data_IF_979629686364
#
_entry.id   IF_979629686364
#
_cell.length_a   1.000
_cell.length_b   1.000
_cell.length_c   1.000
_cell.angle_alpha   90.00
_cell.angle_beta   90.00
_cell.angle_gamma   90.00
#
_symmetry.space_group_name_H-M   'P 1'
#
loop_
_entity.id
_entity.type
_entity.pdbx_description
1 polymer ?
#
# COMPACT_ATOMS: atom_id res chain seq x y z
N UNK A 1 7.29 -12.26 -26.01
CA UNK A 1 6.54 -11.67 -25.18
C UNK A 1 5.05 -11.89 -25.09
N UNK A 2 4.66 -12.53 -23.74
CA UNK A 2 3.20 -12.63 -23.64
C UNK A 2 2.87 -11.49 -22.48
N UNK A 3 2.07 -10.55 -22.79
CA UNK A 3 1.60 -9.42 -21.53
C UNK A 3 0.17 -10.25 -21.15
N UNK A 4 -0.40 -10.20 -19.77
CA UNK A 4 -1.72 -10.69 -19.57
C UNK A 4 -2.53 -9.45 -20.26
N UNK A 5 -3.76 -10.09 -20.48
CA UNK A 5 -4.61 -9.50 -20.94
C UNK A 5 -5.78 -8.79 -19.85
N UNK A 6 -5.81 -7.41 -20.15
CA UNK A 6 -6.50 -6.69 -18.89
C UNK A 6 -7.88 -7.46 -18.51
N UNK A 7 -8.30 -7.88 -19.64
CA UNK A 7 -9.75 -8.38 -19.70
C UNK A 7 -10.16 -9.44 -18.72
N UNK A 8 -9.21 -10.75 -19.38
CA UNK A 8 -8.92 -11.55 -18.46
C UNK A 8 -8.54 -11.63 -16.71
N UNK A 9 -8.46 -10.55 -16.43
CA UNK A 9 -8.43 -10.08 -14.84
C UNK A 9 -9.55 -9.99 -13.86
N UNK A 10 -9.79 -10.68 -13.61
CA UNK A 10 -11.64 -10.54 -12.83
C UNK A 10 -11.71 -10.78 -11.77
N UNK A 11 -11.97 -9.29 -10.63
CA UNK A 11 -12.33 -9.50 -9.54
C UNK A 11 -13.01 -10.03 -8.51
N UNK A 12 -12.84 -10.83 -7.65
CA UNK A 12 -13.48 -11.40 -6.91
C UNK A 12 -13.77 -10.84 -5.47
N UNK A 13 -15.05 -11.03 -5.48
CA UNK A 13 -15.36 -10.37 -3.97
C UNK A 13 -14.75 -11.07 -2.86
N UNK A 14 -14.39 -9.97 -1.87
CA UNK A 14 -14.03 -10.48 -0.90
C UNK A 14 -14.16 -9.94 0.85
N UNK A 15 -13.78 -9.91 2.02
CA UNK A 15 -13.20 -9.37 2.82
C UNK A 15 -13.13 -7.66 2.86
N UNK A 16 -12.61 -6.92 3.91
CA UNK A 16 -12.00 -5.85 3.72
C UNK A 16 -10.37 -6.16 3.91
N UNK A 17 -9.91 -5.83 2.82
CA UNK A 17 -7.89 -5.82 2.39
C UNK A 17 -7.56 -7.21 2.16
N UNK A 18 -8.84 -8.11 1.85
CA UNK A 18 -8.49 -9.67 0.85
C UNK A 18 -9.02 -9.03 -0.43
N UNK A 19 -7.57 -9.56 -1.08
CA UNK A 19 -7.37 -9.48 -2.48
C UNK A 19 -7.59 -10.77 -3.45
N UNK A 20 -8.89 -11.04 -3.89
CA UNK A 20 -8.77 -12.45 -4.69
C UNK A 20 -9.54 -12.24 -5.84
N UNK A 21 -9.05 -12.77 -7.19
CA UNK A 21 -9.40 -12.37 -8.42
C UNK A 21 -9.42 -13.79 -9.20
N UNK A 22 -9.72 -13.66 -10.14
CA UNK A 22 -9.16 -14.80 -11.51
C UNK A 22 -8.82 -14.39 -12.23
N UNK A 23 -8.00 -15.19 -13.07
CA UNK A 23 -6.79 -14.77 -14.16
C UNK A 23 -6.62 -15.78 -14.88
N UNK A 24 -7.67 -16.26 -16.38
CA UNK A 24 -7.80 -17.20 -17.15
C UNK A 24 -7.88 -18.74 -16.42
N UNK A 25 -8.62 -19.12 -15.35
CA UNK A 25 -9.39 -20.01 -14.91
C UNK A 25 -8.08 -20.03 -13.33
N UNK A 26 -7.28 -19.44 -13.23
CA UNK A 26 -6.57 -19.61 -12.38
C UNK A 26 -7.20 -18.36 -11.11
N UNK A 27 -7.93 -19.19 -9.71
CA UNK A 27 -9.02 -18.50 -9.21
C UNK A 27 -7.94 -18.68 -7.90
N UNK A 28 -7.04 -17.07 -7.94
CA UNK A 28 -6.39 -17.16 -6.73
C UNK A 28 -6.95 -15.82 -4.98
N UNK A 29 -5.77 -16.65 -4.35
CA UNK A 29 -6.34 -15.24 -2.99
C UNK A 29 -4.71 -14.63 -3.09
N UNK A 30 -4.65 -13.88 -3.20
CA UNK A 30 -3.33 -13.01 -3.19
C UNK A 30 -3.29 -12.23 -1.33
N UNK A 31 -1.75 -12.56 -0.97
CA UNK A 31 -1.41 -11.89 0.46
C UNK A 31 -0.98 -10.64 0.28
N UNK A 32 -1.10 -9.95 -1.16
CA UNK A 32 -1.09 -8.48 -1.40
C UNK A 32 -2.55 -7.81 -0.86
N UNK A 33 -2.79 -6.80 -0.40
CA UNK A 33 -3.73 -6.04 -1.00
C UNK A 33 -3.68 -5.21 -1.78
N UNK A 34 -5.28 -4.80 -2.55
CA UNK A 34 -4.98 -3.59 -3.33
C UNK A 34 -5.58 -4.31 -4.56
N UNK A 35 -6.05 -3.83 -5.41
CA UNK A 35 -7.07 -4.22 -6.69
C UNK A 35 -5.61 -4.11 -7.52
N UNK A 36 -4.64 -3.23 -7.77
CA UNK A 36 -3.32 -2.91 -8.24
C UNK A 36 -1.93 -4.50 -8.40
N UNK A 37 -2.80 -4.91 -7.07
CA UNK A 37 -1.81 -6.33 -7.28
C UNK A 37 -2.63 -7.32 -8.00
N UNK A 38 -3.39 -6.77 -8.74
CA UNK A 38 -3.97 -7.98 -9.62
C UNK A 38 -3.18 -8.12 -10.98
N UNK A 39 -3.05 -7.65 -11.64
CA UNK A 39 -2.47 -6.95 -12.88
C UNK A 39 -0.77 -7.32 -12.39
N UNK A 40 -0.11 -7.54 -11.17
CA UNK A 40 1.05 -8.05 -11.16
C UNK A 40 1.51 -9.34 -10.61
N UNK A 41 -0.10 -10.12 -10.15
CA UNK A 41 0.01 -11.32 -10.04
C UNK A 41 0.02 -12.09 -11.35
N UNK A 42 -1.14 -11.31 -12.90
CA UNK A 42 -1.18 -11.82 -13.54
C UNK A 42 0.37 -12.06 -14.55
N UNK A 43 0.93 -11.15 -13.92
CA UNK A 43 2.42 -10.78 -14.76
C UNK A 43 3.07 -12.20 -14.76
N UNK A 44 3.01 -12.54 -12.93
CA UNK A 44 3.59 -13.26 -12.06
C UNK A 44 3.08 -14.54 -12.67
N UNK A 45 1.93 -14.81 -12.76
CA UNK A 45 1.35 -15.88 -13.63
C UNK A 45 1.62 -16.32 -15.14
N UNK A 46 1.34 -15.41 -15.74
CA UNK A 46 2.55 -15.80 -16.78
C UNK A 46 3.83 -16.20 -17.42
N UNK A 47 4.66 -15.44 -16.22
CA UNK A 47 6.11 -15.73 -16.06
C UNK A 47 6.22 -17.13 -15.54
N UNK A 48 5.70 -18.16 -14.90
CA UNK A 48 5.38 -19.21 -14.27
C UNK A 48 5.06 -20.30 -15.36
N UNK A 49 3.69 -19.79 -16.30
CA UNK A 49 3.70 -20.35 -17.19
C UNK A 49 4.41 -20.57 -18.64
N UNK A 50 5.26 -19.33 -18.87
CA UNK A 50 6.37 -19.21 -19.76
C UNK A 50 7.72 -20.20 -19.29
N UNK A 51 7.86 -20.36 -17.39
CA UNK A 51 8.63 -21.40 -17.63
C UNK A 51 8.15 -22.57 -17.58
N UNK A 52 7.22 -23.18 -17.04
CA UNK A 52 6.96 -24.20 -17.32
C UNK A 52 6.43 -24.76 -19.02
N UNK A 53 6.36 -23.75 -19.89
CA UNK A 53 5.91 -24.17 -21.43
C UNK A 53 7.53 -24.39 -21.98
N UNK A 54 8.93 -24.12 -21.20
CA UNK A 54 10.40 -24.30 -21.01
C UNK A 54 10.86 -25.38 -20.37
N UNK A 55 9.79 -26.21 -20.08
CA UNK A 55 10.27 -27.43 -19.45
C UNK A 55 10.36 -27.31 -17.78
N UNK A 56 10.14 -26.47 -17.29
CA UNK A 56 10.21 -26.47 -15.83
C UNK A 56 8.59 -26.70 -15.17
N UNK A 57 9.32 -27.75 -13.82
CA UNK A 57 8.55 -28.60 -13.29
C UNK A 57 7.38 -27.52 -11.90
N UNK A 58 6.17 -26.58 -12.82
CA UNK A 58 5.63 -25.61 -12.26
C UNK A 58 4.01 -26.04 -12.58
N UNK A 59 3.29 -26.95 -11.20
CA UNK A 59 1.98 -27.47 -11.78
C UNK A 59 0.70 -25.66 -11.10
N UNK A 60 0.47 -25.86 -11.45
CA UNK A 60 -1.21 -24.75 -11.21
C UNK A 60 -1.51 -24.72 -9.52
N UNK A 61 -0.91 -25.86 -8.93
CA UNK A 61 -0.95 -25.75 -7.84
C UNK A 61 -0.12 -24.95 -6.89
N UNK A 62 1.27 -25.35 -7.60
CA UNK A 62 2.21 -24.50 -7.06
C UNK A 62 1.99 -23.01 -7.42
N UNK A 63 1.33 -22.42 -8.48
CA UNK A 63 1.25 -20.83 -9.10
C UNK A 63 -0.17 -20.47 -8.13
N UNK A 64 -0.87 -20.93 -7.57
CA UNK A 64 -1.53 -20.38 -6.62
C UNK A 64 -1.04 -20.54 -5.46
N UNK A 65 -0.47 -21.58 -4.76
CA UNK A 65 0.75 -21.68 -3.95
C UNK A 65 1.25 -20.04 -3.36
N UNK A 66 2.28 -20.17 -4.65
CA UNK A 66 2.88 -18.47 -4.93
C UNK A 66 2.40 -17.81 -4.38
N UNK A 67 1.17 -17.70 -5.25
CA UNK A 67 0.20 -16.08 -5.28
C UNK A 67 0.06 -15.88 -3.55
N UNK A 68 -0.75 -16.79 -3.07
CA UNK A 68 -1.16 -16.88 -1.44
C UNK A 68 0.11 -16.38 -0.53
N UNK A 69 1.38 -17.13 -1.06
CA UNK A 69 2.71 -17.02 -0.14
C UNK A 69 3.30 -15.85 -0.68
N UNK A 70 3.32 -14.94 -1.05
CA UNK A 70 3.89 -13.89 -1.87
C UNK A 70 4.06 -12.76 -0.45
N UNK A 71 4.77 -12.34 -0.55
CA UNK A 71 5.21 -11.10 0.91
C UNK A 71 5.77 -9.78 0.28
N UNK A 72 5.89 -9.32 0.18
CA UNK A 72 6.57 -7.81 -0.05
C UNK A 72 6.53 -6.74 1.25
N UNK A 73 7.34 -6.53 1.79
CA UNK A 73 7.18 -5.84 2.82
C UNK A 73 6.44 -4.17 2.45
N UNK A 74 5.87 -3.73 3.54
CA UNK A 74 5.38 -1.75 2.90
C UNK A 74 4.85 -2.09 2.15
N UNK A 75 3.74 -3.03 2.13
CA UNK A 75 2.56 -2.90 0.80
C UNK A 75 1.78 -2.98 1.16
N UNK A 76 0.65 -2.31 1.43
CA UNK A 76 -0.04 -2.11 2.50
C UNK A 76 -0.13 -3.65 3.32
N UNK A 77 0.76 -3.51 4.19
CA UNK A 77 1.02 -4.47 4.91
C UNK A 77 0.44 -4.33 6.50
N UNK A 78 -0.33 -5.30 6.96
CA UNK A 78 -1.03 -5.06 7.96
C UNK A 78 -0.05 -5.43 9.13
N UNK A 79 0.39 -4.57 9.97
CA UNK A 79 1.46 -5.35 11.11
C UNK A 79 1.08 -5.37 12.34
N UNK A 80 -0.26 -4.36 13.04
CA UNK A 80 -1.02 -5.03 13.75
C UNK A 80 -2.74 -4.63 13.67
N UNK A 81 -3.50 -5.47 14.26
CA UNK A 81 -4.53 -5.77 14.31
C UNK A 81 -5.04 -4.75 15.43
N UNK A 82 -4.84 -4.20 16.71
CA UNK A 82 -4.97 -4.38 17.52
C UNK A 82 -3.93 -3.59 18.62
N UNK A 83 -3.58 -1.73 18.24
CA UNK A 83 -4.54 -0.95 17.41
C UNK A 83 -4.08 -1.42 16.07
N UNK A 84 -5.08 -1.28 15.10
CA UNK A 84 -4.86 -1.15 13.65
C UNK A 84 -4.02 -0.40 13.04
N UNK A 85 -2.85 -0.98 12.46
CA UNK A 85 -1.41 -0.69 11.61
C UNK A 85 -1.40 -1.50 10.57
N UNK A 86 -1.17 -0.38 9.39
CA UNK A 86 -0.93 -0.61 8.12
C UNK A 86 0.47 -0.20 7.53
N UNK A 87 1.53 -0.65 7.01
CA UNK A 87 2.46 -0.06 6.76
C UNK A 87 2.49 0.27 5.05
N UNK A 88 2.67 0.76 4.37
CA UNK A 88 3.36 1.40 3.19
C UNK A 88 4.03 2.04 2.83
N UNK A 89 4.78 1.41 1.41
CA UNK A 89 6.19 2.38 1.00
C UNK A 89 5.47 3.43 0.00
N UNK A 90 4.16 3.87 -0.49
CA UNK A 90 4.12 4.87 -1.27
C UNK A 90 5.18 5.59 -1.44
N UNK A 91 5.76 6.38 -1.89
CA UNK A 91 6.18 7.39 -1.98
C UNK A 91 6.40 7.96 -3.55
N UNK A 92 4.86 7.98 -3.98
CA UNK A 92 4.63 8.55 -5.29
C UNK A 92 3.40 8.64 -5.50
N UNK A 93 2.66 9.61 -6.45
CA UNK A 93 1.29 9.89 -7.03
C UNK A 93 0.50 8.47 -6.84
N UNK A 94 1.06 7.76 -7.61
CA UNK A 94 0.47 6.29 -8.22
C UNK A 94 0.13 5.36 -6.71
N UNK A 95 1.38 5.14 -6.17
CA UNK A 95 1.27 4.59 -5.21
C UNK A 95 0.42 5.01 -4.14
N UNK A 96 0.44 6.23 -3.93
CA UNK A 96 -0.44 6.80 -3.21
C UNK A 96 -2.37 6.94 -3.23
N UNK A 97 -2.26 7.02 -4.78
CA UNK A 97 -3.40 6.93 -5.47
C UNK A 97 -4.09 5.24 -5.44
N UNK A 98 -3.20 4.38 -5.54
CA UNK A 98 -3.33 2.72 -5.13
C UNK A 98 -3.73 2.64 -3.42
N UNK A 99 -3.23 2.94 -3.14
CA UNK A 99 -2.95 2.69 -0.92
C UNK A 99 -4.64 3.84 -1.11
N UNK A 100 -4.43 5.09 -1.38
CA UNK A 100 -6.35 5.51 -1.05
C UNK A 100 -7.21 4.95 -1.56
N UNK A 101 -7.59 4.11 -2.91
CA UNK A 101 -7.81 3.44 -3.18
C UNK A 101 -8.93 2.18 -2.97
N UNK A 102 -7.08 1.68 -2.23
CA UNK A 102 -7.94 0.45 -1.51
C UNK A 102 -7.85 0.27 -0.07
N UNK A 103 -7.60 1.57 0.84
CA UNK A 103 -8.13 1.98 2.27
C UNK A 103 -10.14 2.34 2.29
N UNK A 104 -10.45 3.30 1.05
CA UNK A 104 -11.53 3.45 0.37
C UNK A 104 -12.62 2.10 0.25
N UNK A 105 -11.93 1.18 -0.37
CA UNK A 105 -12.47 -0.26 -0.91
C UNK A 105 -12.90 -0.82 0.44
N UNK A 106 -12.07 -0.69 1.21
CA UNK A 106 -12.03 -1.43 2.34
C UNK A 106 -12.60 -0.99 3.87
N UNK A 107 -12.89 0.40 3.26
CA UNK A 107 -14.19 0.80 4.49
C UNK A 107 -13.23 1.56 5.13
N UNK A 108 -12.07 1.53 5.27
CA UNK A 108 -11.45 2.38 6.37
C UNK A 108 -11.44 3.76 6.08
N UNK A 109 -11.74 4.39 7.55
CA UNK A 109 -12.05 6.04 7.44
C UNK A 109 -11.83 6.56 8.97
N UNK A 110 -11.46 7.80 9.09
CA UNK A 110 -10.85 7.90 10.42
C UNK A 110 -10.02 8.06 10.78
N UNK A 111 -8.43 7.19 10.07
CA UNK A 111 -7.52 6.74 10.42
C UNK A 111 -5.90 7.70 10.57
N UNK A 112 -5.00 7.82 11.19
CA UNK A 112 -4.49 8.83 11.38
C UNK A 112 -3.55 8.54 10.78
N UNK A 113 -2.70 9.03 9.52
CA UNK A 113 -1.61 9.19 9.35
C UNK A 113 -0.17 9.54 9.39
N UNK A 114 0.98 8.20 9.28
CA UNK A 114 2.06 9.04 10.18
C UNK A 114 2.95 9.12 8.67
N UNK A 115 3.71 10.30 8.48
CA UNK A 115 3.92 10.15 6.97
C UNK A 115 5.78 10.57 6.93
N UNK A 116 6.60 10.56 6.38
CA UNK A 116 7.97 10.84 6.21
C UNK A 116 7.98 10.42 4.38
N UNK A 117 8.78 11.45 3.93
CA UNK A 117 9.16 11.77 2.32
C UNK A 117 10.60 12.24 2.16
N UNK A 118 11.39 11.96 0.84
CA UNK A 118 12.14 12.18 0.10
C UNK A 118 12.54 13.10 -0.96
N UNK A 119 13.31 14.15 -1.03
CA UNK A 119 12.79 15.66 -1.40
C UNK A 119 12.94 15.57 -3.25
N UNK A 120 13.71 14.12 -3.43
CA UNK A 120 13.57 14.60 -4.72
C UNK A 120 12.09 13.58 -5.63
N UNK A 121 11.17 13.51 -4.78
CA UNK A 121 9.63 13.01 -4.61
C UNK A 121 8.40 13.82 -4.87
N UNK A 122 7.30 13.89 -5.57
CA UNK A 122 6.71 14.33 -6.43
C UNK A 122 5.90 14.53 -4.63
N UNK A 123 6.15 15.61 -3.14
CA UNK A 123 5.10 15.17 -2.27
C UNK A 123 3.79 16.25 -2.41
N UNK A 124 3.38 16.71 -3.81
CA UNK A 124 2.51 17.61 -3.72
C UNK A 124 1.15 16.78 -4.20
N UNK A 125 1.46 16.20 -5.21
CA UNK A 125 0.88 15.10 -5.74
C UNK A 125 0.57 13.93 -5.19
N UNK A 126 1.77 13.29 -4.62
CA UNK A 126 1.39 12.24 -3.53
C UNK A 126 0.87 12.88 -2.18
N UNK A 127 0.38 13.94 -1.54
CA UNK A 127 -0.36 14.62 -0.28
C UNK A 127 -1.70 14.25 -1.29
N UNK A 128 -2.08 15.09 -2.38
CA UNK A 128 -3.23 15.56 -2.61
C UNK A 128 -4.13 13.88 -2.88
N UNK A 129 -3.14 12.74 -3.69
CA UNK A 129 -3.73 11.66 -3.95
C UNK A 129 -3.85 10.91 -2.60
N UNK A 130 -3.75 11.39 -1.67
CA UNK A 130 -3.75 10.55 -0.12
C UNK A 130 -4.69 11.62 0.38
N UNK A 131 -5.25 12.51 -0.06
CA UNK A 131 -6.75 13.50 0.29
C UNK A 131 -8.21 12.68 0.75
N UNK A 132 -8.26 12.87 2.00
CA UNK A 132 -9.64 12.19 2.89
C UNK A 132 -9.42 10.94 3.19
N UNK A 133 -8.15 10.21 2.86
CA UNK A 133 -7.24 9.55 3.62
C UNK A 133 -7.60 9.18 5.14
N UNK A 134 -7.23 10.39 5.54
CA UNK A 134 -6.54 9.99 7.02
C UNK A 134 -7.27 11.63 7.60
N UNK A 135 -7.53 11.33 9.32
CA UNK A 135 -8.47 12.37 9.80
C UNK A 135 -7.87 13.34 10.54
N UNK A 136 -6.11 12.85 10.62
CA UNK A 136 -5.04 13.39 11.36
C UNK A 136 -3.74 13.16 10.16
N UNK A 137 -2.98 13.56 9.89
CA UNK A 137 -1.62 13.92 9.07
C UNK A 137 -0.42 13.53 10.45
N UNK A 138 0.39 13.18 10.84
CA UNK A 138 1.57 13.12 11.56
C UNK A 138 3.00 13.03 10.36
N UNK A 139 3.82 14.43 10.36
CA UNK A 139 5.21 13.98 9.60
C UNK A 139 5.91 13.96 10.31
N UNK A 140 7.16 13.07 9.71
CA UNK A 140 8.02 12.94 10.67
C UNK A 140 9.24 12.70 8.97
N UNK A 141 10.71 13.21 9.85
CA UNK A 141 11.92 13.07 8.96
C UNK A 141 12.13 11.40 8.89
N UNK A 142 12.27 10.86 7.98
CA UNK A 142 12.60 9.73 7.52
C UNK A 142 14.36 9.48 7.70
N UNK A 143 14.52 9.00 9.07
CA UNK A 143 15.80 8.92 10.12
C UNK A 143 16.89 7.93 8.70
N UNK A 144 16.69 6.65 8.30
CA UNK A 144 17.41 6.23 7.57
C UNK A 144 17.61 6.88 5.85
N UNK A 145 17.37 7.79 5.63
CA UNK A 145 17.16 8.40 4.11
C UNK A 145 18.50 9.41 4.42
N UNK A 146 19.12 9.83 5.14
CA UNK A 146 20.22 10.61 5.21
C UNK A 146 19.42 11.79 4.61
N UNK A 147 20.66 12.38 3.98
CA UNK A 147 21.06 13.99 3.32
C UNK A 147 19.36 14.12 2.34
N UNK A 148 18.70 13.05 1.82
CA UNK A 148 17.90 12.80 1.15
C UNK A 148 16.48 12.88 1.34
N UNK A 149 16.16 13.08 2.84
CA UNK A 149 15.34 13.43 3.83
C UNK A 149 14.40 14.69 3.39
N UNK A 150 13.49 14.71 3.65
CA UNK A 150 12.55 16.10 3.21
C UNK A 150 12.50 16.23 4.67
N UNK A 151 12.91 17.78 4.91
CA UNK A 151 12.31 18.21 6.27
C UNK A 151 11.05 18.41 7.13
N UNK A 152 10.93 17.56 7.93
CA UNK A 152 9.20 17.39 8.52
C UNK A 152 8.64 18.65 8.64
N UNK A 153 8.82 19.94 8.90
CA UNK A 153 8.34 21.10 8.71
C UNK A 153 8.23 21.30 7.25
N UNK A 154 8.88 21.09 6.59
CA UNK A 154 8.38 21.67 4.69
C UNK A 154 7.32 20.88 4.76
N UNK A 155 7.51 19.34 4.94
CA UNK A 155 6.67 18.04 4.40
C UNK A 155 5.50 18.81 5.22
N UNK A 156 5.15 19.33 6.16
CA UNK A 156 4.15 19.64 6.85
C UNK A 156 3.82 20.78 6.52
N UNK A 157 4.18 21.61 6.34
CA UNK A 157 3.74 22.85 5.39
C UNK A 157 2.65 22.70 4.10
N UNK A 158 3.21 21.84 3.17
CA UNK A 158 2.67 21.13 2.11
C UNK A 158 1.09 20.18 2.20
N UNK A 159 1.36 19.29 3.44
CA UNK A 159 0.57 18.75 3.88
C UNK A 159 -1.00 19.69 4.55
N UNK A 160 -0.41 20.65 5.55
CA UNK A 160 -1.92 21.20 5.76
C UNK A 160 -3.01 21.96 4.54
N UNK A 161 -1.97 22.13 3.19
CA UNK A 161 -2.64 22.45 2.33
C UNK A 161 -3.42 21.69 1.87
N UNK A 162 -3.87 20.69 2.16
CA UNK A 162 -4.75 19.12 1.75
C UNK A 162 -4.94 18.31 2.76
N UNK A 163 -4.61 18.21 4.30
CA UNK A 163 -5.47 17.70 5.31
C UNK A 163 -5.71 18.55 6.49
N UNK A 164 -7.03 18.24 7.08
CA UNK A 164 -7.74 19.36 7.92
C UNK A 164 -6.94 19.42 9.32
N UNK A 165 -5.83 18.43 9.77
CA UNK A 165 -5.00 18.65 11.01
C UNK A 165 -3.44 17.92 10.45
N UNK A 166 -2.58 18.45 11.47
CA UNK A 166 -1.43 18.14 10.43
C UNK A 166 -0.09 18.35 12.32
N UNK A 167 0.31 17.49 12.18
CA UNK A 167 1.11 17.55 13.79
C UNK A 167 2.65 17.27 13.21
N UNK A 168 3.73 18.13 13.52
CA UNK A 168 5.06 17.75 12.81
C UNK A 168 5.46 16.32 14.35
N UNK A 169 6.24 15.44 13.77
CA UNK A 169 7.01 14.59 15.32
C UNK A 169 8.64 14.34 14.31
N UNK A 170 8.98 14.21 15.76
CA UNK A 170 10.57 13.97 15.53
C UNK A 170 10.73 12.80 14.91
N UNK A 171 10.04 11.44 15.84
CA UNK A 171 10.31 9.97 15.26
C UNK A 171 8.28 9.93 14.79
N UNK A 172 8.87 8.62 14.03
CA UNK A 172 7.56 7.74 14.07
C UNK A 172 7.49 7.18 15.19
N UNK A 173 7.99 6.87 15.79
CA UNK A 173 7.08 5.84 17.18
C UNK A 173 6.91 7.11 18.17
N UNK A 174 6.93 8.44 18.15
CA UNK A 174 6.35 9.66 18.85
C UNK A 174 5.17 9.75 17.96
N UNK A 175 5.28 9.61 16.02
CA UNK A 175 3.98 9.79 15.81
C UNK A 175 2.51 8.51 16.23
N UNK A 176 3.11 7.60 16.37
CA UNK A 176 2.35 6.48 16.58
C UNK A 176 1.66 6.66 18.11
N UNK A 177 2.60 7.04 19.12
CA UNK A 177 1.95 7.42 20.62
C UNK A 177 0.85 8.03 20.61
N UNK A 178 1.28 9.41 19.90
CA UNK A 178 0.66 10.72 19.16
C UNK A 178 -1.10 10.34 18.94
N UNK A 179 -0.66 9.49 18.11
CA UNK A 179 -1.81 8.93 17.01
C UNK A 179 -3.06 8.30 17.84
N UNK A 180 -2.11 7.31 19.00
CA UNK A 180 -2.77 6.35 19.75
C UNK A 180 -3.60 7.27 20.97
N UNK A 181 -2.82 8.35 21.97
CA UNK A 181 -3.56 9.31 22.84
C UNK A 181 -4.73 9.93 22.01
N UNK A 182 -4.23 10.50 20.91
CA UNK A 182 -5.79 11.32 20.19
C UNK A 182 -6.78 10.54 19.34
N UNK A 183 -7.11 8.87 20.06
CA UNK A 183 -7.90 8.20 19.98
C UNK A 183 -8.15 7.81 18.82
N UNK A 184 -7.11 7.64 17.54
CA UNK A 184 -7.80 6.79 16.40
C UNK A 184 -7.29 5.49 16.64
N UNK A 185 -8.60 4.50 15.97
CA UNK A 185 -8.38 3.36 16.36
C UNK A 185 -7.57 2.59 15.14
N UNK A 186 -6.87 3.10 14.12
CA UNK A 186 -6.09 2.88 13.24
C UNK A 186 -5.06 3.87 12.99
N UNK A 187 -3.58 3.56 12.16
CA UNK A 187 -2.57 4.44 11.63
C UNK A 187 -1.99 3.43 10.13
N UNK A 188 -1.68 4.70 9.62
CA UNK A 188 -1.17 4.26 8.01
C UNK A 188 0.35 5.19 7.80
#
# INVERSE_FOLDING_TARGET
LVEPDADDILPQKGRPLENRFDYGGYLADLALPGSHQQPNAAVATEAALALWRRGWEIDDDAILRGLRAARMPARIEVVSRDPFVVIDGCHNPDGAAALASTLKKAKLTGLAGVMGMMEDKNCEETLRALAGCFAHLYTVTPQTAGPRALDTEQLAELARKVFPRVTVCDTAADALELAAEDGYEGTV
#
